data_IF_437624080601
#
_entry.id   IF_437624080601
#
_cell.length_a   1.000
_cell.length_b   1.000
_cell.length_c   1.000
_cell.angle_alpha   90.00
_cell.angle_beta   90.00
_cell.angle_gamma   90.00
#
_symmetry.space_group_name_H-M   'P 1'
#
loop_
_entity.id
_entity.type
_entity.pdbx_description
1 polymer ?
#
# COMPACT_ATOMS: atom_id res chain seq x y z
N UNK A 1 35.73 -21.60 -28.59
CA UNK A 1 36.86 -21.11 -27.18
C UNK A 1 36.63 -20.01 -26.77
N UNK A 2 35.90 -19.66 -26.02
CA UNK A 2 35.30 -18.42 -25.43
C UNK A 2 35.04 -18.54 -23.59
N UNK A 3 36.03 -18.89 -23.00
CA UNK A 3 35.77 -18.81 -21.54
C UNK A 3 35.80 -17.09 -20.47
N UNK A 4 35.05 -17.50 -19.93
CA UNK A 4 35.26 -16.51 -19.04
C UNK A 4 33.54 -16.18 -18.20
N UNK A 5 33.59 -16.69 -17.02
CA UNK A 5 33.38 -16.82 -15.70
C UNK A 5 32.91 -15.24 -15.00
N UNK A 6 31.89 -15.07 -14.56
CA UNK A 6 31.76 -13.64 -13.30
C UNK A 6 30.09 -13.58 -13.00
N UNK A 7 30.46 -14.33 -11.93
CA UNK A 7 29.37 -14.01 -10.68
C UNK A 7 29.65 -13.09 -9.87
N UNK A 8 28.51 -11.89 -9.85
CA UNK A 8 28.90 -11.37 -9.16
C UNK A 8 26.93 -10.49 -9.09
N UNK A 9 25.95 -10.76 -8.67
CA UNK A 9 24.56 -10.11 -8.47
C UNK A 9 23.65 -10.54 -7.37
N UNK A 10 24.38 -10.74 -6.15
CA UNK A 10 23.44 -10.94 -5.46
C UNK A 10 23.35 -10.23 -4.11
N UNK A 11 24.72 -9.04 -3.67
CA UNK A 11 24.80 -8.80 -2.07
C UNK A 11 24.59 -7.25 -2.58
N UNK A 12 23.35 -6.38 -3.78
CA UNK A 12 23.41 -5.08 -3.15
C UNK A 12 21.89 -4.61 -2.49
N UNK A 13 21.48 -5.36 -1.71
CA UNK A 13 19.91 -5.34 -1.73
C UNK A 13 19.69 -5.34 -0.22
N UNK A 14 21.02 -5.35 1.06
CA UNK A 14 20.83 -5.24 1.94
C UNK A 14 21.12 -4.10 2.61
N UNK A 15 21.91 -3.19 2.03
CA UNK A 15 23.01 -1.37 2.54
C UNK A 15 22.00 -0.65 2.23
N UNK A 16 20.60 -0.87 1.74
CA UNK A 16 19.94 0.63 1.51
C UNK A 16 18.81 1.03 2.42
N UNK A 17 18.91 -0.23 3.32
CA UNK A 17 17.95 0.33 4.49
C UNK A 17 18.72 0.47 5.57
N UNK A 18 20.12 0.41 5.75
CA UNK A 18 21.11 0.94 6.93
C UNK A 18 21.46 2.28 7.50
N UNK A 19 20.73 3.43 6.14
CA UNK A 19 21.67 4.81 6.46
C UNK A 19 20.07 5.59 6.94
N UNK A 20 20.36 5.75 8.58
CA UNK A 20 19.52 6.34 8.84
C UNK A 20 19.31 6.41 10.39
N UNK A 21 20.26 5.49 11.10
CA UNK A 21 20.61 5.63 12.58
C UNK A 21 21.63 6.23 12.97
N UNK A 22 21.67 7.54 13.47
CA UNK A 22 22.84 8.22 14.10
C UNK A 22 22.29 9.63 14.54
N UNK A 23 21.24 9.00 15.93
CA UNK A 23 21.22 10.37 16.86
C UNK A 23 22.10 10.44 17.51
N UNK A 24 22.30 11.82 18.31
CA UNK A 24 23.15 11.74 19.37
C UNK A 24 22.88 11.82 20.46
N UNK A 25 23.31 11.08 21.24
CA UNK A 25 23.00 10.77 22.52
C UNK A 25 22.75 12.06 23.50
N UNK A 26 21.46 12.03 24.09
CA UNK A 26 21.14 13.35 24.86
C UNK A 26 20.85 12.71 26.39
N UNK A 27 21.00 13.00 27.49
CA UNK A 27 20.76 12.36 28.63
C UNK A 27 19.54 12.58 29.41
N UNK A 28 18.26 11.53 29.10
CA UNK A 28 17.09 11.32 29.78
C UNK A 28 16.77 10.13 29.36
N UNK A 29 16.65 9.19 30.18
CA UNK A 29 16.21 8.03 30.22
C UNK A 29 14.67 8.02 30.79
N UNK A 30 13.99 7.94 29.57
CA UNK A 30 12.16 7.42 29.59
C UNK A 30 12.41 6.35 28.46
N UNK A 31 12.24 5.10 28.38
CA UNK A 31 12.26 4.12 27.56
C UNK A 31 10.84 4.43 26.79
N UNK A 32 11.34 5.28 25.83
CA UNK A 32 10.91 4.83 24.34
C UNK A 32 10.50 3.82 23.96
N UNK A 33 9.22 2.61 24.26
CA UNK A 33 9.17 1.94 23.28
C UNK A 33 9.40 1.71 22.15
N UNK A 34 10.40 1.52 21.03
CA UNK A 34 10.59 1.72 20.13
C UNK A 34 9.32 0.23 19.18
N UNK A 35 8.16 0.97 18.41
CA UNK A 35 7.69 0.21 17.77
C UNK A 35 8.36 -0.74 17.24
N UNK A 36 7.80 -2.63 17.91
CA UNK A 36 8.57 -3.59 17.19
C UNK A 36 7.55 -3.36 15.28
N UNK A 37 8.79 -3.27 14.88
CA UNK A 37 8.60 -3.35 12.86
C UNK A 37 7.75 -4.19 13.28
N UNK A 38 6.39 -4.40 11.88
CA UNK A 38 6.00 -5.46 11.85
C UNK A 38 6.62 -6.16 10.93
N UNK A 39 6.11 -7.44 10.94
CA UNK A 39 7.33 -8.80 10.24
C UNK A 39 6.85 -8.73 8.54
N UNK A 40 7.25 -7.94 7.38
CA UNK A 40 7.23 -8.09 6.51
C UNK A 40 7.51 -9.47 5.76
N UNK A 41 6.35 -9.99 4.86
CA UNK A 41 6.14 -11.46 4.34
C UNK A 41 6.56 -10.82 2.95
N UNK A 42 5.84 -10.66 2.61
CA UNK A 42 5.74 -9.77 1.05
C UNK A 42 6.48 -9.53 0.66
N UNK A 43 7.34 -8.12 1.60
CA UNK A 43 8.88 -7.44 0.92
C UNK A 43 10.00 -8.28 0.69
N UNK A 44 10.39 -8.53 -0.46
CA UNK A 44 11.78 -9.11 -0.49
C UNK A 44 11.90 -10.75 -0.65
N UNK A 45 10.34 -11.42 -0.70
CA UNK A 45 9.69 -12.60 -0.89
C UNK A 45 9.18 -12.74 -2.45
N UNK A 46 9.03 -13.70 -3.25
CA UNK A 46 8.17 -13.74 -4.21
C UNK A 46 6.97 -14.62 -4.11
N UNK A 47 5.95 -13.58 -3.88
CA UNK A 47 4.71 -14.18 -3.97
C UNK A 47 3.52 -13.55 -5.13
N UNK A 48 2.77 -14.63 -5.65
CA UNK A 48 2.13 -14.33 -6.91
C UNK A 48 0.62 -14.79 -6.81
N UNK A 49 0.28 -14.53 -5.27
CA UNK A 49 -1.38 -14.74 -5.20
C UNK A 49 -1.73 -13.08 -4.58
N UNK A 50 -2.90 -12.81 -5.01
CA UNK A 50 -3.36 -12.06 -3.98
C UNK A 50 -3.46 -12.11 -2.37
N UNK A 51 -3.53 -10.75 -1.77
CA UNK A 51 -3.62 -11.44 -0.55
C UNK A 51 -4.57 -10.12 0.20
N UNK A 52 -4.90 -10.40 1.50
CA UNK A 52 -5.84 -9.83 1.94
C UNK A 52 -5.65 -8.65 2.84
N UNK A 53 -4.53 -8.57 3.00
CA UNK A 53 -3.88 -7.65 3.96
C UNK A 53 -3.09 -6.49 3.46
N UNK A 54 -3.06 -5.22 3.49
CA UNK A 54 -1.48 -4.18 3.27
C UNK A 54 -0.39 -4.71 4.50
N UNK A 55 0.86 -4.17 4.11
CA UNK A 55 1.95 -4.51 5.24
C UNK A 55 2.49 -3.04 5.50
N UNK A 56 3.54 -2.66 5.97
CA UNK A 56 3.65 -1.26 6.48
C UNK A 56 5.66 -1.79 6.81
N UNK A 57 6.12 -0.40 6.63
CA UNK A 57 7.21 -0.17 6.81
C UNK A 57 7.64 1.19 7.46
N UNK A 58 8.34 1.63 8.53
CA UNK A 58 8.70 2.87 9.24
C UNK A 58 8.61 3.85 8.19
N UNK A 59 7.56 5.07 8.61
CA UNK A 59 7.51 6.11 7.69
C UNK A 59 8.78 6.88 7.52
N UNK A 60 9.87 7.28 6.45
CA UNK A 60 10.89 8.13 6.70
C UNK A 60 10.47 9.54 7.22
N UNK A 61 11.50 10.09 7.96
CA UNK A 61 10.95 11.53 8.35
C UNK A 61 10.93 12.69 7.25
N UNK A 62 9.87 13.61 7.78
CA UNK A 62 9.51 14.48 6.37
C UNK A 62 8.70 14.64 5.48
N UNK A 63 8.18 12.89 5.42
CA UNK A 63 6.95 12.72 4.74
C UNK A 63 5.52 13.34 5.15
N UNK A 64 5.11 13.93 4.48
CA UNK A 64 4.05 14.74 4.69
C UNK A 64 2.62 14.08 3.78
N UNK A 65 2.95 13.33 2.51
CA UNK A 65 1.37 12.89 2.29
C UNK A 65 2.52 12.15 1.23
N UNK A 66 1.52 11.03 1.30
CA UNK A 66 2.04 9.51 0.47
C UNK A 66 0.57 9.42 -0.72
N UNK A 67 0.90 9.31 -2.17
CA UNK A 67 0.07 9.42 -2.89
C UNK A 67 0.18 7.97 -3.94
N UNK A 68 -0.47 6.80 -3.77
CA UNK A 68 -0.73 5.92 -4.98
C UNK A 68 -2.05 5.91 -5.82
N UNK A 69 -1.90 5.80 -7.23
CA UNK A 69 -2.31 5.66 -8.09
C UNK A 69 -2.15 4.25 -9.32
N UNK A 70 -3.66 3.93 -9.61
CA UNK A 70 -3.35 3.01 -10.82
C UNK A 70 -4.85 3.28 -11.21
N UNK A 71 -4.56 2.53 -13.01
CA UNK A 71 -5.60 2.66 -13.54
C UNK A 71 -6.10 0.47 -13.49
N UNK A 72 -5.77 -0.26 -12.76
CA UNK A 72 -5.90 -1.21 -13.07
C UNK A 72 -6.55 -2.27 -11.83
N UNK A 73 -7.20 -1.08 -10.89
CA UNK A 73 -8.36 -1.83 -9.82
C UNK A 73 -9.60 -2.37 -11.16
N UNK A 74 -9.93 -3.69 -10.17
CA UNK A 74 -10.81 -4.73 -10.83
C UNK A 74 -11.87 -5.19 -9.84
N UNK A 75 -12.83 -4.86 -10.39
CA UNK A 75 -14.08 -5.85 -9.53
C UNK A 75 -15.02 -6.42 -10.24
N UNK A 76 -15.93 -7.08 -9.73
CA UNK A 76 -17.18 -7.13 -9.87
C UNK A 76 -18.48 -6.62 -9.82
N UNK A 77 -19.14 -6.40 -10.71
CA UNK A 77 -20.88 -5.81 -10.60
C UNK A 77 -21.29 -6.71 -9.66
N UNK A 78 -21.76 -6.45 -8.29
CA UNK A 78 -23.11 -7.30 -7.68
C UNK A 78 -24.11 -8.16 -8.48
N UNK A 79 -24.99 -6.79 -9.16
CA UNK A 79 -26.29 -6.97 -9.84
C UNK A 79 -26.20 -8.06 -11.21
N UNK A 80 -24.90 -7.30 -12.47
CA UNK A 80 -24.62 -7.60 -13.58
C UNK A 80 -23.86 -8.69 -13.89
N UNK A 81 -23.01 -8.98 -12.85
CA UNK A 81 -21.75 -10.02 -12.45
C UNK A 81 -21.05 -9.43 -13.99
N UNK A 82 -20.68 -8.32 -14.71
CA UNK A 82 -19.77 -7.91 -15.52
C UNK A 82 -18.14 -6.99 -14.39
N UNK A 83 -17.55 -7.36 -15.49
CA UNK A 83 -16.08 -6.75 -14.77
C UNK A 83 -16.27 -5.41 -14.50
N UNK A 84 -16.01 -4.71 -13.33
CA UNK A 84 -16.46 -3.11 -13.09
C UNK A 84 -14.41 -2.60 -13.27
N UNK A 85 -13.81 -1.73 -13.70
CA UNK A 85 -13.00 -1.29 -14.26
C UNK A 85 -12.86 -0.17 -13.52
N UNK A 86 -11.47 0.34 -12.57
CA UNK A 86 -11.58 1.60 -11.73
C UNK A 86 -10.27 1.87 -12.30
N UNK A 87 -10.29 3.64 -12.13
CA UNK A 87 -8.96 4.57 -11.59
C UNK A 87 -9.53 4.49 -10.30
N UNK A 88 -7.95 4.44 -9.40
CA UNK A 88 -8.18 4.58 -7.94
C UNK A 88 -6.38 5.84 -7.73
N UNK A 89 -7.41 6.75 -6.34
CA UNK A 89 -6.07 7.30 -6.41
C UNK A 89 -6.20 7.27 -4.23
N UNK A 90 -5.65 6.57 -3.58
CA UNK A 90 -5.17 6.54 -2.54
C UNK A 90 -4.36 7.95 -1.94
N UNK A 91 -4.90 8.44 -1.13
CA UNK A 91 -3.70 9.27 -0.34
C UNK A 91 -3.76 9.63 1.20
N UNK A 92 -2.52 9.84 1.73
CA UNK A 92 -2.80 9.61 3.14
C UNK A 92 -1.35 10.65 3.68
N UNK A 93 -1.75 10.81 5.18
CA UNK A 93 -0.77 11.32 5.68
C UNK A 93 0.18 10.64 6.87
N UNK A 94 1.02 10.13 6.66
CA UNK A 94 1.79 9.17 7.36
C UNK A 94 2.33 9.79 8.57
N UNK A 95 2.47 8.64 9.69
CA UNK A 95 2.48 9.14 10.88
C UNK A 95 3.53 8.32 11.47
N UNK A 96 3.39 7.06 12.16
CA UNK A 96 5.03 6.06 11.99
C UNK A 96 5.29 5.11 11.24
N UNK A 97 4.08 4.89 10.38
CA UNK A 97 4.36 3.83 9.13
C UNK A 97 3.52 4.68 7.77
N UNK A 98 4.12 3.59 6.64
CA UNK A 98 4.12 3.60 5.27
C UNK A 98 4.12 2.85 4.65
N UNK A 99 3.02 2.56 3.80
CA UNK A 99 1.95 1.39 3.44
C UNK A 99 3.16 0.69 2.11
N UNK A 100 3.52 -0.58 2.36
CA UNK A 100 4.41 -1.11 1.67
C UNK A 100 3.75 -1.39 -0.35
N UNK A 101 4.05 -1.12 -1.11
CA UNK A 101 3.45 -0.81 -2.46
C UNK A 101 3.26 -2.08 -2.91
N UNK A 102 4.21 -3.48 -3.18
CA UNK A 102 3.79 -4.97 -3.66
C UNK A 102 2.58 -5.32 -2.98
N UNK A 103 2.70 -5.06 -1.50
CA UNK A 103 1.74 -5.69 -0.54
C UNK A 103 0.42 -4.69 -1.13
N UNK A 104 0.27 -3.55 -1.17
CA UNK A 104 -0.80 -2.65 -1.57
C UNK A 104 -1.17 -3.58 -2.96
N UNK A 105 -0.50 -4.12 -4.09
CA UNK A 105 -0.97 -4.17 -5.25
C UNK A 105 -1.24 -5.38 -5.49
N UNK A 106 -1.28 -6.03 -4.61
CA UNK A 106 -1.88 -8.04 -4.34
C UNK A 106 -3.05 -7.55 -3.72
N UNK A 107 -2.96 -6.92 -2.82
CA UNK A 107 -4.33 -6.82 -1.86
C UNK A 107 -5.26 -5.65 -2.73
N UNK A 108 -5.06 -5.04 -3.93
CA UNK A 108 -5.89 -4.36 -4.90
C UNK A 108 -5.96 -5.26 -5.75
N UNK A 109 -5.21 -6.46 -6.55
CA UNK A 109 -5.60 -7.47 -7.37
C UNK A 109 -6.58 -8.32 -6.92
N UNK A 110 -6.81 -8.59 -5.17
CA UNK A 110 -7.31 -9.29 -4.56
C UNK A 110 -8.94 -9.20 -4.94
N UNK A 111 -9.71 -8.01 -5.18
CA UNK A 111 -11.20 -7.23 -5.97
C UNK A 111 -11.58 -7.51 -6.86
N UNK A 112 -10.84 -8.30 -7.91
CA UNK A 112 -10.86 -8.61 -9.25
C UNK A 112 -12.19 -9.53 -9.60
N UNK A 113 -12.34 -10.77 -8.46
CA UNK A 113 -13.46 -11.65 -8.93
C UNK A 113 -14.61 -11.12 -7.94
N UNK A 114 -14.30 -9.91 -6.72
CA UNK A 114 -15.48 -9.94 -5.68
C UNK A 114 -16.26 -9.09 -6.45
N UNK A 115 -17.76 -9.45 -6.19
CA UNK A 115 -18.48 -8.69 -5.99
C UNK A 115 -19.22 -7.65 -5.38
N UNK A 116 -18.59 -6.48 -5.32
CA UNK A 116 -18.55 -5.29 -4.53
C UNK A 116 -19.07 -3.90 -5.57
N UNK A 117 -19.88 -2.71 -4.59
CA UNK A 117 -20.27 -1.75 -5.26
C UNK A 117 -19.35 -0.76 -4.92
N UNK A 118 -18.79 0.12 -5.72
CA UNK A 118 -17.80 1.46 -5.92
C UNK A 118 -17.68 2.24 -4.64
N UNK A 119 -18.91 2.68 -4.08
CA UNK A 119 -18.68 2.93 -2.52
C UNK A 119 -18.06 2.17 -1.01
N UNK A 120 -18.67 0.90 -0.89
CA UNK A 120 -18.24 -0.44 -0.49
C UNK A 120 -16.73 -0.35 -0.49
N UNK A 121 -16.32 -0.53 -1.79
CA UNK A 121 -14.78 -0.72 -2.25
C UNK A 121 -13.98 0.31 -1.51
N UNK A 122 -14.51 1.34 -1.93
CA UNK A 122 -13.45 2.59 -1.26
C UNK A 122 -13.42 3.05 -0.04
N UNK A 123 -14.88 2.39 0.51
CA UNK A 123 -14.55 2.54 1.96
C UNK A 123 -13.59 1.57 2.60
N UNK A 124 -13.85 0.24 2.16
CA UNK A 124 -12.55 -1.24 2.75
C UNK A 124 -11.45 -0.59 2.19
N UNK A 125 -11.21 -0.26 0.75
CA UNK A 125 -9.69 0.51 0.75
C UNK A 125 -9.02 1.36 1.73
N UNK A 126 -9.75 2.16 2.27
CA UNK A 126 -9.78 3.24 3.00
C UNK A 126 -9.51 2.75 4.44
N UNK A 127 -10.34 1.91 4.65
CA UNK A 127 -10.66 1.06 6.29
C UNK A 127 -9.00 0.49 6.39
N UNK A 128 -8.74 0.01 5.11
CA UNK A 128 -7.72 -1.09 4.95
C UNK A 128 -6.38 -0.34 5.49
N UNK A 129 -6.52 0.72 4.91
CA UNK A 129 -4.92 1.90 5.26
C UNK A 129 -4.83 2.22 6.26
N UNK A 130 -6.02 3.05 7.10
CA UNK A 130 -6.47 3.54 8.61
C UNK A 130 -6.01 2.46 9.32
N UNK A 131 -6.23 1.09 9.26
CA UNK A 131 -6.15 -0.12 10.37
C UNK A 131 -4.53 -0.61 10.41
N UNK A 132 -4.05 -0.68 9.29
CA UNK A 132 -2.94 -0.46 8.62
C UNK A 132 -1.61 0.29 9.61
N UNK A 133 -1.46 1.74 8.46
CA UNK A 133 -0.66 2.66 8.22
C UNK A 133 -0.90 3.45 9.45
N UNK A 134 -1.82 3.07 9.73
CA UNK A 134 -2.40 4.25 11.17
C UNK A 134 -1.97 5.91 11.13
N UNK A 135 -2.35 6.25 9.71
CA UNK A 135 -2.11 7.72 9.22
C UNK A 135 -3.24 8.67 10.00
N UNK A 136 -2.21 10.15 10.03
CA UNK A 136 -3.45 11.34 10.67
C UNK A 136 -4.80 10.99 9.49
N UNK A 137 -4.50 11.04 8.13
CA UNK A 137 -5.93 11.28 7.24
C UNK A 137 -5.43 10.02 6.19
N UNK A 138 -6.66 9.08 5.46
CA UNK A 138 -6.53 8.88 4.14
C UNK A 138 -8.05 9.27 3.66
N UNK A 139 -7.54 9.04 2.11
CA UNK A 139 -8.53 9.84 1.53
C UNK A 139 -8.63 8.97 0.14
N UNK A 140 -9.44 8.08 -0.44
CA UNK A 140 -9.72 7.04 -1.53
C UNK A 140 -10.49 7.67 -2.41
N UNK A 141 -9.95 8.13 -3.55
CA UNK A 141 -10.95 8.57 -4.60
C UNK A 141 -10.69 7.46 -5.47
N UNK A 142 -12.03 7.00 -5.48
CA UNK A 142 -12.47 5.51 -6.89
C UNK A 142 -13.27 6.35 -8.07
N UNK A 143 -12.88 5.73 -9.12
CA UNK A 143 -13.88 6.74 -10.30
C UNK A 143 -13.90 5.08 -11.19
N UNK A 144 -14.93 4.68 -11.23
CA UNK A 144 -15.16 3.39 -11.87
C UNK A 144 -15.85 4.40 -13.53
N UNK A 145 -15.10 3.68 -14.14
CA UNK A 145 -15.37 4.01 -15.77
C UNK A 145 -16.66 3.21 -16.29
N UNK A 146 -17.05 4.21 -17.04
CA UNK A 146 -18.55 4.26 -17.58
C UNK A 146 -18.57 3.24 -18.41
N UNK A 147 -20.20 2.61 -18.06
CA UNK A 147 -20.94 1.66 -18.47
C UNK A 147 -22.44 2.26 -18.29
N UNK A 148 -23.16 2.12 -19.73
CA UNK A 148 -24.59 2.76 -19.90
C UNK A 148 -24.16 4.22 -19.97
N UNK A 149 -22.94 4.76 -20.14
CA UNK A 149 -22.80 6.32 -20.69
C UNK A 149 -22.85 7.11 -19.04
N UNK A 150 -22.87 6.15 -17.89
CA UNK A 150 -22.75 6.73 -16.38
C UNK A 150 -21.30 6.43 -15.45
N UNK A 151 -20.83 6.97 -15.38
CA UNK A 151 -19.53 7.35 -14.65
C UNK A 151 -19.54 7.73 -13.44
N UNK A 152 -19.38 6.62 -12.32
CA UNK A 152 -19.11 6.86 -10.71
C UNK A 152 -18.36 6.95 -10.18
N UNK A 153 -17.95 7.90 -9.15
CA UNK A 153 -16.88 8.54 -8.68
C UNK A 153 -17.15 8.50 -6.98
N UNK A 154 -16.42 7.93 -6.22
CA UNK A 154 -16.64 7.82 -4.96
C UNK A 154 -15.65 8.00 -4.20
N UNK A 155 -15.13 9.07 -2.66
CA UNK A 155 -14.69 9.46 -2.43
C UNK A 155 -15.10 8.66 -0.80
N UNK A 156 -13.89 7.89 -0.37
CA UNK A 156 -13.87 7.80 1.04
C UNK A 156 -12.89 8.72 1.93
N UNK A 157 -12.90 8.83 2.78
CA UNK A 157 -12.11 9.65 3.46
C UNK A 157 -12.13 9.49 4.81
N UNK A 158 -11.53 8.90 5.75
CA UNK A 158 -11.26 8.68 7.26
C UNK A 158 -10.10 9.50 7.87
N UNK A 159 -10.21 9.98 9.44
CA UNK A 159 -9.43 10.77 10.13
C UNK A 159 -9.45 11.93 9.85
N UNK A 160 -8.72 12.93 9.99
CA UNK A 160 -8.78 14.20 10.71
C UNK A 160 -7.79 15.23 10.14
#
# INVERSE_FOLDING_TARGET
MWSGEGHAGAEMTKDLYAVGMNSPKGPNNELATTPVAPQLTILGNTVREAVDHVEVFPAPANVDLVRFTTDELASMCPVTRQPDLAHVVIEYQPLEWCVESKSLKLYLWNFRDRAVFAEALAAEIAGEIMETAKPRKVIVTLTQRPRGGIEVQTVASLGH
#
